data_IF_257951754018
#
_entry.id   IF_257951754018
#
_cell.length_a   1.000
_cell.length_b   1.000
_cell.length_c   1.000
_cell.angle_alpha   90.00
_cell.angle_beta   90.00
_cell.angle_gamma   90.00
#
_symmetry.space_group_name_H-M   'P 1'
#
loop_
_entity.id
_entity.type
_entity.pdbx_description
1 polymer ?
#
# COMPACT_ATOMS: atom_id res chain seq x y z
N UNK A 1 17.48 16.67 30.26
CA UNK A 1 18.57 16.90 29.09
C UNK A 1 17.36 16.54 27.65
N UNK A 2 16.50 17.22 27.13
CA UNK A 2 15.74 16.40 26.41
C UNK A 2 17.13 16.52 25.24
N UNK A 3 17.52 15.30 24.74
CA UNK A 3 18.16 14.61 23.55
C UNK A 3 17.45 14.67 22.47
N UNK A 4 17.11 15.38 21.78
CA UNK A 4 15.96 15.42 20.42
C UNK A 4 17.12 14.58 19.69
N UNK A 5 16.92 13.15 19.26
CA UNK A 5 17.73 12.75 18.73
C UNK A 5 17.16 12.88 17.28
N UNK A 6 18.53 13.34 16.81
CA UNK A 6 18.15 13.86 14.82
C UNK A 6 18.15 12.42 13.95
N UNK A 7 16.42 12.46 13.91
CA UNK A 7 16.21 11.75 13.36
C UNK A 7 16.38 12.07 11.87
N UNK A 8 17.59 11.63 11.19
CA UNK A 8 17.89 11.65 9.44
C UNK A 8 16.81 10.70 8.95
N UNK A 9 16.24 11.63 8.30
CA UNK A 9 14.92 11.10 7.67
C UNK A 9 15.34 11.11 5.82
N UNK A 10 15.70 9.70 5.38
CA UNK A 10 16.01 9.41 4.31
C UNK A 10 14.80 9.40 3.01
N UNK A 11 14.91 9.99 2.29
CA UNK A 11 13.90 9.99 1.10
C UNK A 11 14.53 10.03 -0.15
N UNK A 12 14.08 8.50 -0.70
CA UNK A 12 14.55 8.39 -2.29
C UNK A 12 13.36 8.06 -2.97
N UNK A 13 13.49 8.35 -4.30
CA UNK A 13 12.44 8.34 -5.50
C UNK A 13 12.59 6.59 -5.46
N UNK A 14 11.94 5.46 -5.89
CA UNK A 14 11.96 4.29 -6.73
C UNK A 14 10.74 4.51 -8.22
N UNK A 15 11.35 4.03 -8.96
CA UNK A 15 10.52 4.19 -10.55
C UNK A 15 9.54 2.55 -10.35
N UNK A 16 8.41 3.18 -10.44
CA UNK A 16 7.29 2.13 -10.37
C UNK A 16 7.29 1.33 -11.43
N UNK A 17 7.87 1.48 -12.84
CA UNK A 17 7.75 0.57 -13.92
C UNK A 17 6.33 0.63 -14.24
N UNK A 18 5.94 1.73 -14.10
CA UNK A 18 4.35 1.66 -14.65
C UNK A 18 4.08 1.58 -15.88
N UNK A 19 3.52 0.94 -16.57
CA UNK A 19 2.68 -0.04 -17.97
C UNK A 19 2.15 1.72 -19.25
N UNK A 20 1.49 2.28 -18.75
CA UNK A 20 0.83 3.50 -19.82
C UNK A 20 2.32 4.95 -19.30
N UNK A 21 1.88 5.01 -18.20
CA UNK A 21 3.20 6.43 -18.30
C UNK A 21 4.49 6.63 -17.28
N UNK A 22 5.33 7.18 -17.12
CA UNK A 22 6.18 6.92 -15.92
C UNK A 22 5.96 7.73 -14.91
N UNK A 23 5.88 6.67 -14.00
CA UNK A 23 5.30 6.65 -12.19
C UNK A 23 6.39 6.86 -11.32
N UNK A 24 6.21 7.44 -10.36
CA UNK A 24 7.16 7.16 -9.19
C UNK A 24 6.42 7.06 -7.94
N UNK A 25 7.10 6.30 -7.14
CA UNK A 25 6.91 6.26 -5.69
C UNK A 25 7.93 6.45 -4.66
N UNK A 26 8.17 6.32 -3.65
CA UNK A 26 9.59 6.74 -2.60
C UNK A 26 9.35 5.19 -1.73
N UNK A 27 10.34 5.61 -1.45
CA UNK A 27 10.88 4.98 -0.01
C UNK A 27 11.13 6.03 1.00
N UNK A 28 10.60 6.14 2.71
CA UNK A 28 11.38 6.60 3.38
C UNK A 28 12.03 6.12 4.26
N UNK A 29 12.75 6.25 4.80
CA UNK A 29 13.44 5.56 6.53
C UNK A 29 13.21 6.57 6.96
N UNK A 30 12.54 6.13 8.29
CA UNK A 30 11.99 7.11 9.23
C UNK A 30 12.49 6.36 10.57
N UNK A 31 13.26 5.59 11.00
CA UNK A 31 14.02 4.83 11.73
C UNK A 31 14.66 3.84 11.74
N UNK A 32 15.73 3.43 11.96
CA UNK A 32 16.63 2.22 11.97
C UNK A 32 15.75 0.71 11.46
N UNK A 33 16.05 0.63 10.54
CA UNK A 33 15.64 -0.50 9.59
C UNK A 33 13.57 -0.18 10.02
N UNK A 34 13.35 0.67 9.77
CA UNK A 34 11.81 0.92 9.23
C UNK A 34 11.81 1.79 8.63
N UNK A 35 10.98 1.08 7.29
CA UNK A 35 10.46 1.69 5.97
C UNK A 35 9.28 1.83 5.29
N UNK A 36 8.88 3.21 4.96
CA UNK A 36 7.76 3.49 4.59
C UNK A 36 7.58 3.52 3.32
N UNK A 37 6.83 2.91 2.46
CA UNK A 37 6.88 2.72 0.76
C UNK A 37 5.69 3.44 0.56
N UNK A 38 5.60 4.32 -0.53
CA UNK A 38 4.49 5.16 -1.04
C UNK A 38 4.32 4.21 -2.70
N UNK A 39 3.40 3.72 -2.84
CA UNK A 39 3.30 3.19 -4.52
C UNK A 39 2.48 4.09 -5.28
N UNK A 40 1.83 4.65 -4.97
CA UNK A 40 0.92 5.93 -5.82
C UNK A 40 -0.50 5.40 -6.19
N UNK A 41 -0.68 4.86 -7.26
CA UNK A 41 -2.43 4.58 -8.12
C UNK A 41 -1.69 3.39 -9.28
N UNK A 42 -0.12 2.51 -8.80
CA UNK A 42 0.16 1.95 -10.27
C UNK A 42 0.71 0.60 -9.27
N UNK A 43 0.24 -0.45 -9.91
CA UNK A 43 0.10 -1.73 -9.51
C UNK A 43 1.68 -2.59 -9.33
N UNK A 44 1.65 -2.68 -8.07
CA UNK A 44 3.23 -3.13 -7.85
C UNK A 44 3.51 -4.48 -9.05
N UNK A 45 4.65 -4.46 -9.07
CA UNK A 45 4.99 -5.94 -10.22
C UNK A 45 6.56 -5.58 -9.81
N UNK A 46 7.42 -7.18 -10.20
CA UNK A 46 8.28 -7.60 -10.00
C UNK A 46 9.61 -6.50 -9.73
N UNK A 47 9.44 -6.18 -10.59
CA UNK A 47 10.61 -4.99 -10.70
C UNK A 47 10.26 -4.14 -9.10
N UNK A 48 9.38 -3.37 -9.08
CA UNK A 48 9.16 -2.65 -7.81
C UNK A 48 8.97 -3.35 -6.29
N UNK A 49 8.78 -4.74 -6.17
CA UNK A 49 9.05 -5.51 -5.22
C UNK A 49 10.19 -5.60 -4.10
N UNK A 50 10.56 -5.64 -5.27
CA UNK A 50 12.79 -5.82 -4.78
C UNK A 50 13.52 -4.39 -3.69
N UNK A 51 12.13 -3.25 -3.78
CA UNK A 51 12.34 -2.30 -3.00
C UNK A 51 11.40 -1.76 -1.81
N UNK A 52 9.99 -3.01 -1.87
CA UNK A 52 9.36 -2.96 -0.41
C UNK A 52 9.57 -3.90 0.27
N UNK A 53 9.81 -5.23 -0.16
CA UNK A 53 10.27 -6.29 0.66
C UNK A 53 10.50 -6.10 1.86
N UNK A 54 10.26 -6.80 3.02
CA UNK A 54 10.33 -6.17 4.52
C UNK A 54 10.02 -4.81 5.06
N UNK A 55 9.09 -4.03 4.20
CA UNK A 55 9.12 -2.94 5.03
C UNK A 55 7.94 -2.72 5.85
N UNK A 56 8.23 -1.73 6.50
CA UNK A 56 7.40 -2.15 8.04
C UNK A 56 5.65 -1.38 7.65
N UNK A 57 5.78 -0.06 6.68
CA UNK A 57 4.50 -0.18 6.09
C UNK A 57 4.37 0.36 4.69
N UNK A 58 3.22 -0.09 3.75
CA UNK A 58 3.00 0.39 2.26
C UNK A 58 1.61 1.15 2.40
N UNK A 59 2.27 2.31 1.56
CA UNK A 59 0.96 2.80 1.08
C UNK A 59 0.56 2.71 -0.53
N UNK A 60 -0.56 1.84 -0.77
CA UNK A 60 -1.06 1.62 -2.51
C UNK A 60 -1.96 1.55 -3.13
N UNK A 61 -2.31 2.14 -4.24
CA UNK A 61 -3.22 1.61 -4.45
C UNK A 61 -4.32 0.35 -4.53
N UNK A 62 -5.57 0.38 -4.01
CA UNK A 62 -6.68 -0.67 -3.71
C UNK A 62 -8.07 -0.25 -4.47
N UNK A 63 -8.25 -0.21 -5.47
CA UNK A 63 -9.45 0.25 -6.29
C UNK A 63 -10.66 -0.41 -6.00
N UNK A 64 -10.17 -1.68 -5.83
CA UNK A 64 -11.86 -2.94 -5.94
C UNK A 64 -11.76 -3.42 -4.46
N UNK A 65 -12.62 -4.07 -3.62
CA UNK A 65 -12.67 -4.76 -3.21
C UNK A 65 -14.09 -6.29 -3.10
N UNK A 66 -13.71 -7.31 -2.49
CA UNK A 66 -14.90 -8.40 -2.72
C UNK A 66 -15.31 -8.64 -4.18
N UNK A 67 -16.61 -8.86 -4.10
CA UNK A 67 -17.35 -9.71 -5.64
C UNK A 67 -16.77 -8.65 -6.65
N UNK A 68 -16.89 -7.31 -6.56
CA UNK A 68 -16.53 -6.48 -7.62
C UNK A 68 -15.32 -6.83 -8.28
N UNK A 69 -13.67 -6.75 -7.50
CA UNK A 69 -12.68 -7.46 -7.47
C UNK A 69 -12.55 -8.71 -8.31
N UNK A 70 -13.48 -9.78 -8.11
CA UNK A 70 -13.62 -10.83 -8.73
C UNK A 70 -13.11 -11.51 -10.13
N UNK A 71 -13.63 -10.55 -11.19
CA UNK A 71 -13.31 -10.73 -12.42
C UNK A 71 -12.11 -9.35 -12.54
N UNK A 72 -11.14 -8.56 -11.83
CA UNK A 72 -10.65 -7.71 -12.43
C UNK A 72 -9.06 -8.84 -12.33
N UNK A 73 -8.40 -8.61 -13.18
CA UNK A 73 -7.17 -8.80 -13.05
C UNK A 73 -6.45 -7.45 -13.25
N UNK A 74 -5.59 -6.85 -12.12
CA UNK A 74 -4.65 -6.09 -11.82
C UNK A 74 -3.45 -6.52 -12.93
N UNK A 75 -2.85 -7.54 -13.55
CA UNK A 75 -1.86 -7.38 -13.61
C UNK A 75 -2.23 -7.44 -15.45
N UNK A 76 -3.16 -8.03 -16.07
CA UNK A 76 -3.70 -7.83 -17.36
C UNK A 76 -4.50 -6.71 -17.65
N UNK A 77 -5.01 -5.67 -16.85
CA UNK A 77 -5.54 -4.61 -16.80
C UNK A 77 -4.56 -3.60 -17.15
N UNK A 78 -3.90 -3.61 -16.38
CA UNK A 78 -2.66 -2.72 -16.10
C UNK A 78 -2.54 -1.52 -15.17
N UNK A 79 -3.87 -1.23 -15.07
CA UNK A 79 -4.45 -0.12 -14.08
C UNK A 79 -4.48 -0.11 -12.49
N UNK A 80 -5.55 -0.21 -11.59
CA UNK A 80 -5.79 -0.49 -10.79
C UNK A 80 -5.44 -1.89 -10.04
N UNK A 81 -5.22 -1.71 -8.59
CA UNK A 81 -4.49 -2.67 -7.71
C UNK A 81 -6.61 -3.04 -7.21
N UNK A 82 -6.58 -4.47 -6.86
CA UNK A 82 -7.23 -4.88 -6.00
C UNK A 82 -6.95 -5.29 -4.68
N UNK A 83 -7.79 -4.99 -3.25
CA UNK A 83 -7.50 -5.03 -2.02
C UNK A 83 -6.63 -7.00 -2.04
N UNK A 84 -7.73 -7.93 -2.53
CA UNK A 84 -6.51 -9.31 -2.38
C UNK A 84 -5.36 -8.79 -3.24
N UNK A 85 -5.37 -8.38 -4.59
CA UNK A 85 -3.95 -8.53 -4.98
C UNK A 85 -2.74 -7.86 -4.35
N UNK A 86 -3.16 -6.94 -2.87
CA UNK A 86 -2.22 -5.92 -2.48
C UNK A 86 -2.33 -6.58 -0.98
N UNK A 87 -3.04 -7.47 -0.53
CA UNK A 87 -2.76 -8.46 0.50
C UNK A 87 -1.97 -9.39 0.57
N UNK A 88 -2.30 -9.98 -0.22
CA UNK A 88 -1.35 -11.05 -0.92
C UNK A 88 0.07 -11.16 -1.16
N UNK A 89 0.39 -9.71 -2.01
CA UNK A 89 1.81 -9.08 -2.16
C UNK A 89 2.06 -8.69 -0.83
N UNK A 90 1.76 -8.31 -0.09
CA UNK A 90 1.84 -7.87 1.45
C UNK A 90 2.18 -8.96 1.95
N UNK A 91 1.42 -10.25 1.92
CA UNK A 91 1.84 -11.21 3.11
C UNK A 91 3.19 -11.91 2.65
N UNK A 92 3.04 -12.16 1.23
CA UNK A 92 4.24 -13.00 0.56
C UNK A 92 5.64 -12.06 0.58
N UNK A 93 5.99 -10.37 0.87
CA UNK A 93 6.70 -10.09 0.77
C UNK A 93 7.06 -9.72 2.60
N UNK A 94 6.57 -9.97 3.06
CA UNK A 94 6.44 -9.78 4.66
C UNK A 94 6.33 -8.28 5.20
N UNK A 95 5.57 -7.47 4.79
CA UNK A 95 5.09 -6.45 4.94
C UNK A 95 4.35 -6.20 5.91
N UNK A 96 4.57 -5.49 7.18
CA UNK A 96 3.48 -5.45 8.27
C UNK A 96 1.90 -4.71 8.38
N UNK A 97 2.38 -3.61 7.48
CA UNK A 97 1.26 -2.56 7.58
C UNK A 97 1.01 -2.23 6.27
N UNK A 98 -0.65 -1.92 6.12
CA UNK A 98 -1.26 -1.71 4.46
C UNK A 98 -1.89 -0.12 4.95
N UNK A 99 -1.64 0.28 3.57
CA UNK A 99 -2.67 1.66 3.92
C UNK A 99 -3.15 1.54 2.83
N UNK A 100 -4.87 1.05 2.31
CA UNK A 100 -5.16 0.89 1.10
C UNK A 100 -6.00 2.51 0.82
N UNK A 101 -5.40 2.91 -0.51
CA UNK A 101 -5.61 4.27 -0.98
C UNK A 101 -6.67 3.76 -2.18
N UNK A 102 -7.35 5.05 -2.65
CA UNK A 102 -7.94 5.18 -4.60
C UNK A 102 -8.66 4.18 -4.79
N UNK A 103 -10.01 4.13 -3.68
CA UNK A 103 -10.67 2.89 -3.34
C UNK A 103 -12.06 3.86 -4.44
N UNK A 104 -12.47 2.54 -5.32
CA UNK A 104 -14.15 3.22 -5.68
C UNK A 104 -15.22 3.73 -4.50
N UNK A 105 -15.86 4.24 -4.90
CA UNK A 105 -16.86 4.87 -3.94
C UNK A 105 -18.42 4.58 -3.97
N UNK A 106 -18.68 3.16 -4.44
CA UNK A 106 -19.84 2.37 -4.88
C UNK A 106 -20.66 2.43 -3.41
N UNK A 107 -19.88 2.42 -1.92
CA UNK A 107 -20.62 2.11 -0.92
C UNK A 107 -19.99 3.05 -0.17
N UNK A 108 -19.85 4.21 0.05
CA UNK A 108 -19.09 4.62 1.32
C UNK A 108 -19.31 4.85 2.31
N UNK A 109 -20.12 4.52 3.09
CA UNK A 109 -20.53 4.11 4.14
C UNK A 109 -19.75 2.67 4.77
N UNK A 110 -20.06 1.48 4.42
CA UNK A 110 -19.10 0.27 4.16
C UNK A 110 -17.79 0.42 4.01
N UNK A 111 -17.69 0.82 2.80
CA UNK A 111 -16.09 1.05 2.02
C UNK A 111 -15.13 0.77 3.12
N UNK A 112 -14.99 0.93 4.24
CA UNK A 112 -13.64 0.93 5.19
C UNK A 112 -13.64 -0.48 5.79
N UNK A 113 -15.12 -1.13 6.27
CA UNK A 113 -15.05 -2.43 6.75
C UNK A 113 -15.19 -3.39 5.60
N UNK A 114 -15.44 -3.17 4.51
CA UNK A 114 -15.38 -4.13 3.25
C UNK A 114 -14.36 -4.32 2.54
N UNK A 115 -13.27 -3.21 2.63
CA UNK A 115 -11.88 -3.40 2.55
C UNK A 115 -10.61 -3.92 3.72
N UNK A 116 -11.48 -3.75 4.79
CA UNK A 116 -10.19 -4.25 5.59
C UNK A 116 -10.52 -5.81 6.01
N UNK A 117 -11.99 -6.11 5.69
CA UNK A 117 -12.35 -7.53 5.93
C UNK A 117 -11.92 -8.20 4.83
N UNK A 118 -11.70 -7.81 3.68
CA UNK A 118 -11.79 -8.58 2.25
C UNK A 118 -10.38 -8.90 2.44
N UNK A 119 -9.06 -8.08 2.83
CA UNK A 119 -7.79 -8.03 3.05
C UNK A 119 -7.46 -8.88 4.00
N UNK A 120 -7.88 -8.82 4.95
CA UNK A 120 -8.14 -9.78 6.21
C UNK A 120 -8.08 -11.75 5.82
N UNK A 121 -8.53 -11.92 4.52
CA UNK A 121 -8.48 -13.09 4.29
C UNK A 121 -7.50 -13.71 3.51
N UNK A 122 -6.46 -12.35 3.27
CA UNK A 122 -5.18 -13.30 2.53
C UNK A 122 -4.16 -12.33 3.10
N UNK A 123 -4.04 -11.71 4.25
CA UNK A 123 -3.16 -11.16 5.01
C UNK A 123 -3.36 -11.09 6.84
N UNK A 124 -2.62 -11.39 7.33
CA UNK A 124 -2.55 -11.12 8.41
C UNK A 124 -2.14 -10.05 9.73
N UNK A 125 -0.97 -9.24 8.50
CA UNK A 125 -0.89 -7.67 9.49
C UNK A 125 -1.64 -6.60 9.64
N UNK A 126 -1.31 -5.72 9.82
CA UNK A 126 -2.15 -4.54 10.32
C UNK A 126 -2.89 -3.98 8.30
N UNK A 127 -3.97 -3.42 8.71
CA UNK A 127 -4.71 -3.28 7.35
C UNK A 127 -5.42 -1.82 8.19
N UNK A 128 -5.51 -0.99 7.22
CA UNK A 128 -5.71 0.35 7.19
C UNK A 128 -6.89 0.65 5.91
N UNK A 129 -7.69 1.63 5.88
CA UNK A 129 -9.02 2.18 4.92
C UNK A 129 -8.97 2.81 4.88
N UNK A 130 -8.21 3.96 5.28
CA UNK A 130 -9.08 5.49 5.61
C UNK A 130 -9.96 5.65 4.91
N UNK A 131 -10.81 6.78 5.56
CA UNK A 131 -11.50 7.87 5.17
C UNK A 131 -10.47 9.55 4.71
N UNK A 132 -10.98 10.24 3.82
CA UNK A 132 -10.46 11.27 3.29
C UNK A 132 -10.29 12.33 4.78
N UNK A 133 -8.94 12.65 4.85
CA UNK A 133 -8.53 13.71 5.66
C UNK A 133 -7.98 12.72 7.40
N UNK A 134 -8.28 11.75 7.22
CA UNK A 134 -7.74 10.62 8.50
C UNK A 134 -6.07 10.89 8.64
N UNK A 135 -6.11 10.72 10.01
CA UNK A 135 -4.62 11.06 10.22
C UNK A 135 -3.37 9.50 10.99
N UNK A 136 -2.72 9.18 10.68
CA UNK A 136 -2.11 8.18 11.16
C UNK A 136 -0.95 8.66 11.56
N UNK A 137 -0.53 8.10 12.60
CA UNK A 137 0.69 7.72 13.25
C UNK A 137 1.73 6.74 12.50
N UNK A 138 2.88 6.67 11.89
CA UNK A 138 3.99 5.88 11.06
C UNK A 138 4.64 5.80 12.30
N UNK A 139 4.50 4.95 13.31
CA UNK A 139 5.74 4.16 14.38
C UNK A 139 6.60 2.90 14.16
#
# INVERSE_FOLDING_TARGET
MNIIENIILNIYSIDLNAFKVKQFGFIMNYSPNKQFAFLGDEVCNEKTEKYIKDCEWIFSDAYMAGKEAEEYNPIERHHHSTVKFVAEMAERLNIKNIILSHSTDNDLEHRKQIFIEDAKKYYKGNVFAPYDLETFEIV
#
